data_IF_106317809717
#
_entry.id   IF_106317809717
#
_cell.length_a   1.000
_cell.length_b   1.000
_cell.length_c   1.000
_cell.angle_alpha   90.00
_cell.angle_beta   90.00
_cell.angle_gamma   90.00
#
_symmetry.space_group_name_H-M   'P 1'
#
loop_
_entity.id
_entity.type
_entity.pdbx_description
1 polymer ?
#
# COMPACT_ATOMS: atom_id res chain seq x y z
N UNK A 1 -19.57 -27.00 -1.27
CA UNK A 1 -19.13 -26.63 -2.66
C UNK A 1 -17.79 -26.86 -2.28
N UNK A 2 -17.32 -27.75 -2.92
CA UNK A 2 -15.25 -28.31 -2.68
C UNK A 2 -14.97 -27.01 -3.39
N UNK A 3 -14.35 -25.75 -2.99
CA UNK A 3 -13.14 -24.34 -2.93
C UNK A 3 -12.00 -25.10 -3.37
N UNK A 4 -11.89 -25.03 -5.00
CA UNK A 4 -11.04 -25.49 -5.05
C UNK A 4 -9.53 -24.63 -4.47
N UNK A 5 -8.53 -25.39 -4.48
CA UNK A 5 -7.63 -25.27 -3.47
C UNK A 5 -7.12 -23.63 -4.41
N UNK A 6 -6.81 -22.77 -3.91
CA UNK A 6 -6.08 -21.26 -4.72
C UNK A 6 -4.87 -21.91 -5.43
N UNK A 7 -4.09 -22.33 -4.89
CA UNK A 7 -2.65 -23.18 -5.49
C UNK A 7 -3.06 -23.93 -6.58
N UNK A 8 -4.01 -24.65 -7.04
CA UNK A 8 -4.52 -25.64 -8.69
C UNK A 8 -4.19 -24.62 -9.24
N UNK A 9 -3.73 -25.15 -10.74
CA UNK A 9 -3.20 -24.18 -12.21
C UNK A 9 -4.04 -25.66 -13.13
N UNK A 10 -4.53 -25.09 -14.10
CA UNK A 10 -4.81 -25.86 -15.07
C UNK A 10 -3.85 -26.26 -15.89
N UNK A 11 -3.70 -27.42 -16.62
CA UNK A 11 -2.64 -27.27 -17.85
C UNK A 11 -2.74 -26.70 -18.80
N UNK A 12 -2.27 -25.89 -19.77
CA UNK A 12 -2.13 -25.09 -20.62
C UNK A 12 -2.66 -25.67 -21.89
N UNK A 13 -2.47 -26.78 -22.02
CA UNK A 13 -2.53 -27.63 -23.38
C UNK A 13 -3.94 -27.76 -24.02
N UNK A 14 -5.04 -27.30 -22.95
CA UNK A 14 -6.72 -26.97 -23.41
C UNK A 14 -7.09 -28.95 -23.07
N UNK A 15 -6.94 -29.43 -23.66
CA UNK A 15 -7.02 -31.24 -24.15
C UNK A 15 -6.63 -31.55 -23.03
N UNK A 16 -6.27 -31.46 -21.74
CA UNK A 16 -5.45 -31.65 -20.62
C UNK A 16 -6.19 -31.34 -19.53
N UNK A 17 -6.71 -32.45 -19.00
CA UNK A 17 -7.75 -31.99 -17.49
C UNK A 17 -7.03 -32.23 -16.43
N UNK A 18 -5.65 -32.21 -16.47
CA UNK A 18 -5.23 -32.31 -15.29
C UNK A 18 -4.41 -30.94 -15.12
N UNK A 19 -3.40 -31.02 -13.99
CA UNK A 19 -2.86 -29.10 -13.58
C UNK A 19 -1.96 -29.39 -12.32
N UNK A 20 -1.05 -28.44 -12.18
CA UNK A 20 -0.41 -28.34 -11.26
C UNK A 20 -0.68 -27.51 -9.44
N UNK A 21 -0.01 -28.14 -8.91
CA UNK A 21 -0.27 -27.59 -7.39
C UNK A 21 0.81 -26.46 -7.02
N UNK A 22 0.88 -25.04 -6.47
CA UNK A 22 1.88 -24.06 -6.12
C UNK A 22 1.81 -24.38 -4.94
N UNK A 23 3.29 -24.36 -4.50
CA UNK A 23 3.61 -24.11 -3.01
C UNK A 23 3.09 -22.37 -2.89
N UNK A 24 2.92 -21.81 -1.62
CA UNK A 24 1.89 -20.74 -1.39
C UNK A 24 3.24 -20.01 -1.43
N UNK A 25 4.49 -19.85 -1.62
CA UNK A 25 5.52 -19.17 -1.60
C UNK A 25 6.43 -19.23 -3.00
N UNK A 26 5.87 -20.02 -3.98
CA UNK A 26 6.36 -19.57 -5.35
C UNK A 26 5.47 -18.64 -6.43
N UNK A 27 6.12 -18.31 -6.97
CA UNK A 27 5.90 -17.32 -8.41
C UNK A 27 5.89 -17.35 -9.26
N UNK A 28 6.61 -18.19 -9.78
CA UNK A 28 6.65 -19.07 -11.22
C UNK A 28 7.35 -20.16 -10.78
N UNK A 29 6.80 -21.32 -11.70
CA UNK A 29 7.64 -22.57 -11.94
C UNK A 29 7.36 -23.10 -12.84
N UNK A 30 8.57 -24.05 -13.51
CA UNK A 30 8.53 -24.70 -14.28
C UNK A 30 7.98 -26.11 -14.29
N UNK A 31 7.40 -27.17 -14.61
CA UNK A 31 6.94 -28.18 -14.39
C UNK A 31 6.73 -28.74 -15.42
N UNK A 32 6.84 -29.71 -15.83
CA UNK A 32 6.18 -31.58 -16.60
C UNK A 32 4.65 -31.70 -16.26
N UNK A 33 3.84 -31.83 -16.95
CA UNK A 33 2.43 -32.07 -16.38
C UNK A 33 2.15 -33.71 -16.86
N UNK A 34 1.99 -34.40 -15.45
CA UNK A 34 2.21 -35.75 -15.33
C UNK A 34 1.06 -36.63 -16.03
N UNK A 35 -0.07 -35.65 -17.18
CA UNK A 35 -0.65 -36.30 -18.11
C UNK A 35 -0.16 -36.44 -19.05
N UNK A 36 0.32 -35.08 -19.35
CA UNK A 36 0.82 -35.09 -21.47
C UNK A 36 2.34 -34.91 -21.73
N UNK A 37 3.10 -34.96 -20.64
CA UNK A 37 4.67 -34.62 -20.63
C UNK A 37 4.96 -33.56 -21.15
N UNK A 38 4.12 -32.57 -21.23
CA UNK A 38 4.35 -31.08 -21.76
C UNK A 38 4.86 -30.67 -20.31
N UNK A 39 6.10 -29.71 -20.97
CA UNK A 39 6.70 -28.95 -19.77
C UNK A 39 6.03 -27.22 -20.64
N UNK A 40 5.86 -27.19 -19.60
CA UNK A 40 5.13 -25.45 -18.85
C UNK A 40 5.79 -24.74 -18.10
N UNK A 41 5.93 -23.56 -18.70
CA UNK A 41 6.18 -22.55 -17.49
C UNK A 41 4.52 -22.21 -16.82
N UNK A 42 4.41 -22.35 -15.53
CA UNK A 42 2.98 -21.95 -15.08
C UNK A 42 3.43 -20.50 -14.09
N UNK A 43 2.51 -19.37 -14.28
CA UNK A 43 3.23 -17.93 -13.27
C UNK A 43 1.98 -17.69 -12.94
N UNK A 44 2.10 -17.55 -11.75
CA UNK A 44 0.83 -17.15 -10.73
C UNK A 44 0.37 -15.66 -11.10
N UNK A 45 -1.10 -15.40 -11.85
CA UNK A 45 -1.93 -14.51 -12.27
C UNK A 45 -1.70 -13.29 -10.85
N UNK A 46 -1.21 -12.34 -10.84
CA UNK A 46 -0.62 -11.50 -10.24
C UNK A 46 -1.67 -10.53 -10.75
N UNK A 47 -3.01 -10.66 -11.04
CA UNK A 47 -4.15 -10.36 -12.01
C UNK A 47 -4.57 -9.15 -10.90
N UNK A 48 -3.65 -7.77 -11.41
CA UNK A 48 -4.26 -6.87 -10.52
C UNK A 48 -5.32 -5.96 -11.57
N UNK A 49 -6.27 -5.47 -11.24
CA UNK A 49 -8.02 -5.04 -11.62
C UNK A 49 -7.20 -3.83 -12.44
N UNK A 50 -7.40 -3.33 -13.71
CA UNK A 50 -7.18 -2.10 -14.75
C UNK A 50 -7.23 -1.01 -13.27
N UNK A 51 -8.45 -0.43 -12.58
CA UNK A 51 -8.78 0.66 -11.77
C UNK A 51 -7.90 0.61 -10.87
N UNK A 52 -6.86 -0.31 -10.02
CA UNK A 52 -5.82 -0.39 -9.33
C UNK A 52 -4.46 0.38 -9.97
N UNK A 53 -4.29 -0.53 -10.88
CA UNK A 53 -3.03 0.10 -12.22
C UNK A 53 -3.40 1.61 -12.34
N UNK A 54 -4.83 2.20 -12.52
CA UNK A 54 -4.90 3.44 -13.06
C UNK A 54 -4.78 4.17 -11.25
N UNK A 55 -5.37 3.83 -10.15
CA UNK A 55 -5.23 4.77 -8.89
C UNK A 55 -3.35 4.96 -8.37
N UNK A 56 -2.42 3.67 -8.85
CA UNK A 56 -1.21 4.19 -9.11
C UNK A 56 -0.60 4.71 -9.64
N UNK A 57 -1.19 4.81 -11.06
CA UNK A 57 -0.44 6.13 -11.78
C UNK A 57 -1.13 7.28 -11.33
N UNK A 58 -2.11 7.31 -10.65
CA UNK A 58 -2.68 8.79 -10.33
C UNK A 58 -2.13 9.29 -9.35
N UNK A 59 -1.11 7.94 -8.82
CA UNK A 59 -0.21 8.26 -6.89
C UNK A 59 -1.71 8.52 -5.98
N UNK A 60 -2.55 8.30 -6.05
CA UNK A 60 -4.23 7.70 -5.02
C UNK A 60 -3.71 6.85 -4.54
N UNK A 61 -2.73 5.43 -4.83
CA UNK A 61 -2.49 4.52 -3.91
C UNK A 61 -0.67 4.52 -4.10
N UNK A 62 -0.11 4.46 -3.09
CA UNK A 62 1.07 4.40 -3.10
C UNK A 62 1.82 3.01 -2.53
N UNK A 63 2.54 2.38 -3.02
CA UNK A 63 3.27 0.92 -2.31
C UNK A 63 4.22 1.66 -0.96
N UNK A 64 4.03 0.92 -0.12
CA UNK A 64 5.38 1.03 0.69
C UNK A 64 6.73 0.56 -0.08
N UNK A 65 7.45 1.11 0.35
CA UNK A 65 9.22 1.34 -0.34
C UNK A 65 9.83 -0.54 -0.23
N UNK A 66 9.18 -0.31 1.48
CA UNK A 66 9.87 -1.76 1.98
C UNK A 66 9.39 -3.40 1.44
N UNK A 67 7.61 -3.07 1.92
CA UNK A 67 7.09 -4.33 1.57
C UNK A 67 6.42 -4.50 0.25
N UNK A 68 6.04 -3.42 -0.08
CA UNK A 68 5.28 -3.03 -1.34
C UNK A 68 3.50 -3.01 -1.35
N UNK A 69 3.69 -3.36 0.28
CA UNK A 69 1.80 -3.27 0.28
C UNK A 69 1.15 -1.70 0.25
N UNK A 70 0.32 -1.68 -0.51
CA UNK A 70 -1.05 -0.18 -0.86
C UNK A 70 -1.12 0.08 0.51
N UNK A 71 -0.74 1.73 0.00
CA UNK A 71 -1.14 2.95 0.93
C UNK A 71 -1.35 3.60 0.38
N UNK A 72 -3.00 4.68 1.18
CA UNK A 72 -3.62 5.70 0.36
C UNK A 72 -3.01 6.77 1.61
N UNK A 73 -3.89 7.98 1.41
CA UNK A 73 -3.36 9.23 1.97
C UNK A 73 -4.35 10.21 1.88
N UNK A 74 -5.53 10.37 2.95
CA UNK A 74 -6.26 11.68 2.58
C UNK A 74 -5.68 12.76 2.65
N UNK A 75 -6.00 13.80 1.99
CA UNK A 75 -5.71 15.02 2.06
C UNK A 75 -6.08 15.81 3.18
N UNK A 76 -4.65 16.73 3.62
CA UNK A 76 -4.85 17.27 5.02
C UNK A 76 -4.35 16.64 5.91
N UNK A 77 -3.03 15.50 5.39
CA UNK A 77 -2.88 14.58 6.23
C UNK A 77 -0.64 15.03 6.20
N UNK A 78 0.23 15.04 6.90
CA UNK A 78 1.21 14.42 6.98
C UNK A 78 1.80 13.36 5.78
N UNK A 79 3.04 13.90 5.19
CA UNK A 79 3.38 12.72 4.05
C UNK A 79 3.75 11.62 5.18
N UNK A 80 4.30 11.33 6.32
CA UNK A 80 4.80 10.65 7.13
C UNK A 80 4.03 9.96 7.88
N UNK A 81 3.97 8.56 7.21
CA UNK A 81 3.15 7.15 7.05
C UNK A 81 4.12 6.19 7.71
N UNK A 82 2.86 5.76 8.57
CA UNK A 82 3.19 4.12 8.84
C UNK A 82 2.84 2.34 8.19
N UNK A 83 3.48 1.84 8.02
CA UNK A 83 2.76 0.79 6.75
C UNK A 83 2.41 -0.13 7.86
N UNK A 84 1.23 -0.51 7.69
CA UNK A 84 0.56 -1.22 8.77
C UNK A 84 0.83 -3.20 8.47
N UNK A 85 1.49 -3.54 7.07
CA UNK A 85 1.83 -4.51 7.24
C UNK A 85 3.54 -4.66 7.66
N UNK A 86 4.41 -3.85 7.49
CA UNK A 86 5.84 -4.30 7.85
C UNK A 86 6.65 -2.97 9.11
N UNK A 87 5.22 -2.35 9.80
CA UNK A 87 5.46 -1.12 10.42
C UNK A 87 6.73 -0.26 9.97
N UNK A 88 7.32 0.03 8.98
CA UNK A 88 8.22 0.79 8.51
C UNK A 88 7.75 2.10 8.56
N UNK A 89 8.35 2.69 9.07
CA UNK A 89 7.64 4.56 8.49
C UNK A 89 8.37 5.27 7.07
N UNK A 90 7.48 5.96 6.46
CA UNK A 90 8.08 6.48 5.04
C UNK A 90 7.46 7.65 5.18
N UNK A 91 7.57 8.09 3.84
CA UNK A 91 7.74 9.85 3.34
C UNK A 91 6.45 8.95 2.06
N UNK A 92 5.51 9.53 1.91
CA UNK A 92 4.35 9.14 0.98
C UNK A 92 5.17 9.91 0.00
N UNK A 93 5.54 11.83 -0.08
CA UNK A 93 6.31 12.44 -1.33
C UNK A 93 7.34 11.94 -2.14
N UNK A 94 8.66 11.34 -0.92
CA UNK A 94 9.56 11.17 -1.17
C UNK A 94 9.73 9.93 -1.08
N UNK A 95 9.21 8.78 -0.50
CA UNK A 95 9.39 7.76 -0.60
C UNK A 95 10.51 7.34 -0.08
N UNK A 96 11.40 8.00 0.64
CA UNK A 96 12.17 7.82 2.11
C UNK A 96 11.64 6.94 3.07
N UNK A 97 12.54 6.21 3.95
CA UNK A 97 11.85 5.10 5.00
C UNK A 97 12.94 5.46 6.23
N UNK A 98 12.27 5.04 7.15
CA UNK A 98 13.24 5.42 8.57
C UNK A 98 12.87 4.52 10.06
N UNK A 99 13.14 4.13 10.40
CA UNK A 99 12.90 3.64 12.06
C UNK A 99 12.26 4.16 12.58
N UNK A 100 12.14 5.29 12.67
CA UNK A 100 10.71 6.35 13.69
C UNK A 100 10.33 7.34 12.75
N UNK A 101 9.09 7.44 13.76
CA UNK A 101 8.41 8.94 12.68
C UNK A 101 9.18 9.92 13.09
N UNK A 102 9.84 10.13 14.26
CA UNK A 102 10.69 11.49 14.67
C UNK A 102 11.35 11.91 13.25
N UNK A 103 12.88 10.80 13.17
CA UNK A 103 13.52 10.96 12.25
C UNK A 103 12.66 11.44 11.27
N UNK A 104 12.33 11.08 10.18
CA UNK A 104 11.48 11.16 9.31
C UNK A 104 10.60 12.87 9.08
N UNK A 105 10.01 13.09 9.94
CA UNK A 105 9.34 14.43 10.30
C UNK A 105 10.07 15.50 10.17
N UNK A 106 11.58 14.87 10.76
CA UNK A 106 12.40 16.01 11.44
C UNK A 106 13.41 16.43 9.68
N UNK A 107 13.47 15.37 8.86
CA UNK A 107 13.93 15.37 7.41
C UNK A 107 12.94 16.29 6.89
N UNK A 108 11.95 15.62 6.77
CA UNK A 108 10.46 16.13 5.97
C UNK A 108 10.52 17.70 6.02
N UNK A 109 10.57 18.36 7.39
CA UNK A 109 10.54 19.68 7.90
C UNK A 109 11.35 20.65 7.13
N UNK A 110 12.70 19.86 7.17
CA UNK A 110 13.81 20.60 6.82
C UNK A 110 13.64 20.84 5.54
N UNK A 111 13.51 20.12 4.87
CA UNK A 111 13.13 19.65 3.34
C UNK A 111 11.65 20.49 2.68
N UNK A 112 10.82 20.77 3.40
CA UNK A 112 9.58 21.03 3.18
C UNK A 112 8.36 20.32 2.39
N UNK A 113 9.34 18.73 2.60
CA UNK A 113 7.89 17.64 1.95
C UNK A 113 6.98 16.76 3.12
N UNK A 114 7.18 17.89 4.39
CA UNK A 114 6.57 16.79 5.43
C UNK A 114 4.78 17.11 5.04
N UNK A 115 4.59 18.28 3.45
CA UNK A 115 3.09 18.22 3.57
C UNK A 115 2.63 18.42 2.04
N UNK A 116 1.92 17.92 1.25
CA UNK A 116 1.83 18.29 -0.41
C UNK A 116 1.17 20.22 -0.15
N UNK A 117 1.00 20.57 -1.08
CA UNK A 117 1.04 22.24 -1.85
C UNK A 117 -0.65 22.19 -0.59
N UNK A 118 -0.60 22.86 -0.07
CA UNK A 118 -2.23 23.72 0.41
C UNK A 118 -2.59 22.84 1.53
N UNK A 119 -2.24 21.21 1.86
CA UNK A 119 -2.65 20.40 3.10
C UNK A 119 -2.70 21.10 4.32
N UNK A 120 -1.56 21.79 4.81
CA UNK A 120 -1.25 22.72 6.31
C UNK A 120 -2.27 23.28 6.32
N UNK A 121 -2.52 24.27 5.66
CA UNK A 121 -3.11 25.52 5.44
C UNK A 121 -4.96 24.91 5.62
N UNK A 122 -4.56 23.68 4.81
CA UNK A 122 -6.45 23.24 4.77
C UNK A 122 -6.91 22.51 5.97
N UNK A 123 -5.36 21.68 6.59
CA UNK A 123 -5.84 20.94 7.90
C UNK A 123 -6.31 22.18 8.83
N UNK A 124 -5.43 22.98 9.04
CA UNK A 124 -5.58 24.37 10.09
C UNK A 124 -6.83 24.98 10.05
N UNK A 125 -7.40 25.72 8.43
CA UNK A 125 -8.83 26.12 8.68
C UNK A 125 -9.74 24.82 8.80
N UNK A 126 -9.73 23.73 8.71
CA UNK A 126 -10.54 22.55 8.99
C UNK A 126 -11.03 22.17 10.93
N UNK A 127 -9.42 22.36 11.16
CA UNK A 127 -10.03 22.66 12.71
C UNK A 127 -10.51 24.18 13.13
N UNK A 128 -9.87 25.12 12.96
CA UNK A 128 -11.03 26.28 13.03
C UNK A 128 -11.83 26.61 13.13
N UNK A 129 -12.37 25.87 11.70
CA UNK A 129 -13.98 26.22 11.08
C UNK A 129 -15.10 25.03 11.41
N UNK A 130 -14.28 23.70 11.49
CA UNK A 130 -14.85 23.10 11.25
C UNK A 130 -14.35 21.60 12.16
N UNK A 131 -14.19 21.84 13.86
CA UNK A 131 -13.47 20.97 14.53
C UNK A 131 -13.86 19.30 14.31
N UNK A 132 -15.05 19.34 14.10
CA UNK A 132 -15.48 17.73 14.41
C UNK A 132 -15.46 17.17 12.67
N UNK A 133 -15.16 17.54 11.82
CA UNK A 133 -14.70 17.31 10.75
C UNK A 133 -13.49 16.92 10.47
N UNK A 134 -12.63 18.09 11.17
CA UNK A 134 -11.27 17.89 11.86
C UNK A 134 -11.05 16.49 12.13
N UNK A 135 -11.46 16.05 13.40
CA UNK A 135 -11.28 15.05 14.30
C UNK A 135 -11.66 13.68 13.29
N UNK A 136 -12.95 14.17 12.52
CA UNK A 136 -13.09 12.48 11.75
C UNK A 136 -12.17 12.38 10.55
N UNK A 137 -11.57 13.55 10.06
CA UNK A 137 -10.34 13.35 9.04
C UNK A 137 -8.98 13.19 9.89
N UNK A 138 -8.76 12.74 11.12
CA UNK A 138 -7.70 12.29 11.94
C UNK A 138 -7.69 10.64 12.26
N UNK A 139 -9.29 10.49 12.68
CA UNK A 139 -9.97 8.77 13.14
C UNK A 139 -10.02 8.04 11.90
N UNK A 140 -10.17 8.35 10.80
CA UNK A 140 -9.90 7.72 9.72
C UNK A 140 -8.87 7.50 9.10
N UNK A 141 -7.96 7.67 9.43
CA UNK A 141 -6.44 7.67 9.46
C UNK A 141 -5.72 7.31 10.46
N UNK A 142 -6.65 6.85 11.50
CA UNK A 142 -5.91 6.38 12.73
C UNK A 142 -5.31 7.02 13.77
N UNK A 143 -5.16 8.30 13.28
CA UNK A 143 -4.96 9.11 14.93
C UNK A 143 -5.42 9.87 15.46
N UNK A 144 -5.00 9.60 16.89
CA UNK A 144 -6.01 10.16 18.12
C UNK A 144 -6.03 11.76 17.89
N UNK A 145 -7.08 12.19 18.20
CA UNK A 145 -7.33 13.64 18.73
C UNK A 145 -6.85 13.92 19.81
N UNK A 146 -5.60 14.73 19.98
CA UNK A 146 -5.28 15.34 20.73
C UNK A 146 -5.01 16.62 21.04
N UNK A 147 -5.94 17.57 22.27
CA UNK A 147 -6.26 19.07 22.14
C UNK A 147 -4.90 19.82 22.23
N UNK A 148 -3.98 18.81 23.07
CA UNK A 148 -2.51 19.06 23.31
C UNK A 148 -1.79 19.13 22.46
N UNK A 149 -2.28 18.94 21.55
CA UNK A 149 -0.59 18.29 20.57
C UNK A 149 -0.33 20.06 19.89
N UNK A 150 0.87 20.46 20.33
CA UNK A 150 1.63 21.46 19.43
C UNK A 150 1.75 21.10 18.35
N UNK A 151 1.32 20.93 16.97
CA UNK A 151 1.64 21.04 15.66
C UNK A 151 3.49 21.63 15.88
N UNK A 152 4.20 20.84 15.79
CA UNK A 152 5.27 20.96 15.91
C UNK A 152 6.19 22.55 14.80
N UNK A 153 6.83 23.61 15.98
CA UNK A 153 7.15 25.02 15.39
C UNK A 153 8.34 24.71 14.64
N UNK A 154 7.97 25.33 13.28
CA UNK A 154 9.45 25.67 12.72
C UNK A 154 10.61 25.59 13.04
#
# INVERSE_FOLDING_TARGET
>A
MLSRNSNWFPCPTGKCKYGFVFKTTESEKTAVCDACDVKHTIKRKEERDEGFNEMLKEGKIRLCPACKFPHMKDYGLCNVLQCGKCNMWWNWRTLEFAKTSKELKDKARAERTLWEPGELEYQMKLEKENPEAFKELLKRNGIEYNPNYARGQG
#
